data_IF_735881976891
#
_entry.id   IF_735881976891
#
_cell.length_a   1.000
_cell.length_b   1.000
_cell.length_c   1.000
_cell.angle_alpha   90.00
_cell.angle_beta   90.00
_cell.angle_gamma   90.00
#
_symmetry.space_group_name_H-M   'P 1'
#
loop_
_entity.id
_entity.type
_entity.pdbx_description
1 polymer ?
#
# COMPACT_ATOMS: atom_id res chain seq x y z
N UNK A 1 12.97 12.22 -10.37
CA UNK A 1 13.69 11.69 -10.55
C UNK A 1 14.18 10.56 -11.78
N UNK A 2 15.15 10.48 -11.96
CA UNK A 2 15.84 9.95 -13.25
C UNK A 2 16.44 8.66 -12.91
N UNK A 3 16.04 7.31 -13.34
CA UNK A 3 16.52 6.06 -12.93
C UNK A 3 17.13 5.33 -14.17
N UNK A 4 18.22 5.10 -14.06
CA UNK A 4 19.44 4.94 -14.93
C UNK A 4 19.28 3.19 -15.50
N UNK A 5 18.16 2.57 -15.13
CA UNK A 5 17.39 1.12 -15.63
C UNK A 5 16.27 1.80 -16.42
N UNK A 6 15.94 0.70 -17.16
CA UNK A 6 14.70 0.61 -18.49
C UNK A 6 13.77 -0.58 -17.22
N UNK A 7 12.70 -0.72 -18.37
CA UNK A 7 11.57 -1.38 -17.68
C UNK A 7 11.93 -2.97 -17.82
N UNK A 8 12.32 -3.30 -19.12
CA UNK A 8 12.99 -4.49 -19.35
C UNK A 8 14.19 -4.99 -18.04
N UNK A 9 15.02 -4.44 -17.90
CA UNK A 9 16.28 -4.51 -16.81
C UNK A 9 15.77 -4.89 -15.24
N UNK A 10 14.82 -3.91 -15.20
CA UNK A 10 14.11 -4.05 -13.89
C UNK A 10 13.15 -4.88 -13.55
N UNK A 11 12.51 -5.85 -14.99
CA UNK A 11 11.47 -6.82 -14.74
C UNK A 11 12.23 -7.72 -14.50
N UNK A 12 13.38 -7.76 -15.61
CA UNK A 12 13.89 -8.96 -15.59
C UNK A 12 15.12 -8.95 -13.76
N UNK A 13 15.42 -8.29 -13.21
CA UNK A 13 16.20 -8.04 -12.40
C UNK A 13 14.93 -8.86 -11.41
N UNK A 14 14.09 -8.21 -11.13
CA UNK A 14 12.61 -8.91 -10.53
C UNK A 14 12.04 -10.47 -10.17
N UNK A 15 12.63 -10.99 -11.83
CA UNK A 15 12.44 -12.32 -11.67
C UNK A 15 13.63 -13.40 -11.60
N UNK A 16 14.77 -12.64 -11.60
CA UNK A 16 15.79 -13.19 -11.14
C UNK A 16 16.20 -13.56 -10.00
N UNK A 17 15.52 -12.45 -8.97
CA UNK A 17 15.48 -12.25 -7.51
C UNK A 17 14.38 -13.10 -6.71
N UNK A 18 13.40 -13.52 -7.64
CA UNK A 18 12.22 -14.46 -7.48
C UNK A 18 12.71 -16.01 -7.53
N UNK A 19 13.72 -16.31 -8.93
CA UNK A 19 13.64 -17.64 -9.48
C UNK A 19 14.86 -18.17 -8.08
N UNK A 20 16.07 -17.34 -7.96
CA UNK A 20 17.22 -17.39 -6.43
C UNK A 20 16.61 -17.38 -5.66
N UNK A 21 15.86 -17.10 -5.10
CA UNK A 21 14.75 -17.48 -4.01
C UNK A 21 14.44 -18.47 -3.40
N UNK A 22 14.17 -19.17 -4.54
CA UNK A 22 13.35 -20.87 -4.20
C UNK A 22 12.09 -21.01 -4.07
N UNK A 23 10.91 -19.53 -3.77
CA UNK A 23 9.58 -19.53 -2.51
C UNK A 23 9.02 -20.87 -2.87
N UNK A 24 8.81 -21.35 -2.63
CA UNK A 24 7.77 -22.17 -2.29
C UNK A 24 6.22 -21.59 -2.21
N UNK A 25 6.03 -20.29 -2.28
CA UNK A 25 4.50 -19.67 -1.99
C UNK A 25 4.50 -18.36 -3.10
N UNK A 26 3.74 -17.55 -2.64
CA UNK A 26 3.58 -16.17 -3.92
C UNK A 26 4.54 -15.23 -3.18
N UNK A 27 5.24 -14.69 -3.91
CA UNK A 27 5.94 -13.61 -3.34
C UNK A 27 5.74 -12.08 -3.68
N UNK A 28 5.98 -11.38 -2.44
CA UNK A 28 5.21 -9.75 -2.75
C UNK A 28 7.01 -9.61 -3.33
N UNK A 29 7.45 -8.39 -4.02
CA UNK A 29 8.40 -8.16 -4.55
C UNK A 29 8.11 -6.55 -4.52
N UNK A 30 9.33 -5.89 -4.01
CA UNK A 30 9.53 -4.25 -3.98
C UNK A 30 10.40 -3.81 -4.49
N UNK A 31 9.89 -2.80 -5.52
CA UNK A 31 10.92 -2.16 -6.02
C UNK A 31 11.51 -0.88 -5.56
N UNK A 32 12.39 -0.15 -5.00
CA UNK A 32 12.76 0.76 -4.38
C UNK A 32 13.77 1.94 -5.14
N UNK A 33 13.00 2.79 -5.64
CA UNK A 33 14.12 3.83 -6.43
C UNK A 33 13.86 5.13 -5.05
N UNK A 34 15.30 5.37 -4.81
CA UNK A 34 15.75 6.19 -4.28
C UNK A 34 17.00 7.10 -4.75
N UNK A 35 16.69 8.45 -3.89
CA UNK A 35 18.15 9.56 -4.12
C UNK A 35 19.12 8.87 -3.10
N UNK A 36 20.36 9.32 -3.63
CA UNK A 36 21.63 9.09 -3.05
C UNK A 36 21.57 9.88 -1.79
N UNK A 37 23.37 9.55 -0.76
CA UNK A 37 23.21 10.74 0.08
C UNK A 37 23.56 11.79 -0.37
N UNK A 38 22.33 13.33 -0.18
CA UNK A 38 23.15 14.09 -0.39
C UNK A 38 24.40 14.42 0.97
N UNK A 39 24.34 15.98 1.11
CA UNK A 39 24.94 16.66 2.12
C UNK A 39 24.12 15.90 3.19
N UNK A 40 25.06 15.27 4.22
CA UNK A 40 24.77 15.12 5.53
C UNK A 40 23.87 15.84 6.54
N UNK A 41 23.99 17.25 6.20
CA UNK A 41 23.17 18.05 7.40
C UNK A 41 22.37 18.96 6.17
N UNK A 42 22.52 18.87 5.42
CA UNK A 42 21.75 19.56 4.33
C UNK A 42 20.43 19.09 3.88
N UNK A 43 19.23 19.16 4.08
CA UNK A 43 17.62 18.47 4.38
C UNK A 43 16.99 19.23 2.58
N UNK A 44 17.86 20.08 2.08
CA UNK A 44 17.48 20.43 1.24
C UNK A 44 18.79 19.83 -0.06
N UNK A 45 19.44 18.96 0.33
CA UNK A 45 20.74 18.92 -0.34
C UNK A 45 20.41 18.24 -1.56
N UNK A 46 20.71 18.66 -2.90
CA UNK A 46 20.68 18.53 -4.30
C UNK A 46 21.43 17.60 -4.23
N UNK A 47 21.12 16.22 -4.76
CA UNK A 47 21.79 15.18 -5.22
C UNK A 47 21.39 14.85 -6.59
N UNK A 48 22.10 14.76 -7.82
CA UNK A 48 21.69 13.83 -8.32
C UNK A 48 21.92 12.13 -8.92
N UNK A 49 23.00 11.91 -7.50
CA UNK A 49 22.73 10.40 -7.29
C UNK A 49 21.10 9.60 -6.71
N UNK A 50 20.94 8.30 -7.95
CA UNK A 50 19.42 7.64 -7.57
C UNK A 50 19.99 6.21 -7.60
N UNK A 51 19.54 5.71 -6.98
CA UNK A 51 19.93 3.85 -6.79
C UNK A 51 17.94 3.23 -7.19
N UNK A 52 18.30 2.39 -6.75
CA UNK A 52 17.07 1.20 -6.86
C UNK A 52 17.57 0.09 -6.18
N UNK A 53 16.93 -0.39 -5.10
CA UNK A 53 17.25 -1.98 -4.70
C UNK A 53 15.64 -2.74 -4.96
N UNK A 54 15.47 -4.24 -5.12
CA UNK A 54 14.65 -4.77 -5.08
C UNK A 54 14.45 -5.82 -4.03
N UNK A 55 13.46 -6.17 -3.01
CA UNK A 55 13.25 -6.64 -2.02
C UNK A 55 12.09 -8.56 -3.16
N UNK A 56 12.64 -9.13 -2.43
CA UNK A 56 11.25 -10.46 -2.55
C UNK A 56 10.86 -10.94 -0.85
N UNK A 57 9.44 -11.30 -0.49
CA UNK A 57 9.38 -11.92 0.49
C UNK A 57 8.31 -12.73 0.30
N UNK A 58 8.41 -13.88 0.89
CA UNK A 58 7.65 -15.18 0.56
C UNK A 58 5.81 -14.92 1.54
N UNK A 59 5.02 -14.80 0.75
CA UNK A 59 3.58 -14.32 1.25
C UNK A 59 2.75 -15.18 1.34
N UNK A 60 2.97 -16.32 2.38
CA UNK A 60 1.65 -17.64 2.17
C UNK A 60 0.37 -17.17 2.27
N UNK A 61 -0.67 -17.55 1.51
CA UNK A 61 -1.93 -17.57 1.81
C UNK A 61 -2.21 -17.09 3.41
N UNK A 62 -2.68 -16.19 3.43
CA UNK A 62 -3.77 -15.62 5.12
C UNK A 62 -4.87 -16.63 4.95
N UNK A 63 -5.07 -17.34 6.55
CA UNK A 63 -6.57 -17.76 6.74
C UNK A 63 -7.70 -16.81 7.01
N UNK A 64 -7.19 -15.24 7.33
CA UNK A 64 -7.74 -14.64 7.22
C UNK A 64 -8.76 -14.18 5.72
N UNK A 65 -8.25 -14.53 4.74
CA UNK A 65 -8.89 -14.52 3.58
C UNK A 65 -10.17 -15.50 3.64
N UNK A 66 -10.55 -16.77 4.51
CA UNK A 66 -11.71 -17.67 4.93
C UNK A 66 -12.85 -16.47 6.12
N UNK A 67 -12.02 -16.08 7.08
CA UNK A 67 -12.35 -15.79 8.52
C UNK A 67 -12.93 -14.53 8.24
N UNK A 68 -12.14 -13.81 7.93
CA UNK A 68 -11.93 -12.27 7.82
C UNK A 68 -11.18 -11.60 9.06
N UNK A 69 -11.41 -10.62 9.20
CA UNK A 69 -10.17 -9.96 10.53
C UNK A 69 -11.22 -8.77 10.81
N UNK A 70 -10.95 -8.62 12.54
CA UNK A 70 -11.08 -7.51 13.18
C UNK A 70 -10.59 -6.29 12.57
N UNK A 71 -11.22 -5.31 12.05
CA UNK A 71 -10.88 -3.74 12.32
C UNK A 71 -11.75 -2.37 12.83
N UNK A 72 -10.55 -1.68 13.44
CA UNK A 72 -11.14 -0.48 14.23
C UNK A 72 -10.71 0.61 13.36
N UNK A 73 -11.39 2.08 13.75
CA UNK A 73 -11.27 2.95 13.00
C UNK A 73 -10.04 3.93 13.94
N UNK A 74 -9.36 4.33 13.64
CA UNK A 74 -7.78 4.22 14.40
C UNK A 74 -8.13 5.86 14.78
N UNK A 75 -7.35 6.38 15.71
CA UNK A 75 -7.36 7.94 16.27
C UNK A 75 -6.37 8.45 15.11
N UNK A 76 -5.81 8.14 14.82
CA UNK A 76 -4.75 8.66 13.53
C UNK A 76 -6.10 9.14 12.30
N UNK A 77 -5.07 10.21 12.02
CA UNK A 77 -6.18 10.64 10.47
C UNK A 77 -4.87 10.26 9.39
N UNK A 78 -6.07 10.21 8.47
CA UNK A 78 -4.66 9.78 7.19
C UNK A 78 -3.86 11.36 6.64
N UNK A 79 -2.52 11.21 6.00
CA UNK A 79 -2.26 12.48 5.77
C UNK A 79 -2.76 13.20 4.61
N UNK A 80 -2.34 14.44 4.96
CA UNK A 80 -3.24 15.27 3.85
C UNK A 80 -2.47 15.82 2.57
N UNK A 81 -3.16 15.80 1.60
CA UNK A 81 -2.30 16.48 0.33
C UNK A 81 -1.82 18.02 0.82
N UNK A 82 -1.38 18.73 1.49
CA UNK A 82 -1.18 19.96 2.51
C UNK A 82 0.21 19.87 2.87
N UNK A 83 -0.12 18.60 3.53
CA UNK A 83 1.53 18.40 4.13
C UNK A 83 1.97 17.01 3.56
N UNK A 84 1.73 15.75 3.50
CA UNK A 84 2.41 15.02 2.67
C UNK A 84 1.70 14.08 1.49
N UNK A 85 2.09 14.68 0.37
CA UNK A 85 0.52 13.58 -0.61
C UNK A 85 0.40 12.48 -0.43
N UNK A 86 -0.13 11.70 0.29
CA UNK A 86 -0.67 10.26 -0.09
C UNK A 86 -0.73 9.45 -1.10
N UNK A 87 -1.18 9.95 -2.57
CA UNK A 87 -0.40 9.67 -3.86
C UNK A 87 1.12 9.18 -4.14
N UNK A 88 1.71 9.80 -3.11
CA UNK A 88 3.44 9.39 -3.67
C UNK A 88 3.50 8.15 -2.62
N UNK A 89 3.61 7.08 -3.56
CA UNK A 89 3.71 5.80 -2.72
C UNK A 89 5.72 5.99 -2.31
N UNK A 90 5.80 6.40 -1.32
CA UNK A 90 7.43 6.74 -0.62
C UNK A 90 6.89 6.35 0.98
N UNK A 91 7.74 4.96 1.87
CA UNK A 91 8.39 4.42 2.41
C UNK A 91 7.65 5.63 3.97
N UNK A 92 8.10 7.02 3.50
CA UNK A 92 7.89 8.36 4.55
C UNK A 92 6.02 8.13 4.99
N UNK A 93 5.34 8.02 3.99
CA UNK A 93 3.92 7.89 3.87
C UNK A 93 3.35 6.36 4.71
N UNK A 94 3.97 5.46 4.63
CA UNK A 94 3.78 4.59 5.55
C UNK A 94 3.83 4.93 7.02
N UNK A 95 4.74 5.40 7.68
CA UNK A 95 4.96 6.08 9.02
C UNK A 95 3.54 5.95 9.30
N UNK A 96 3.01 6.66 9.06
CA UNK A 96 1.61 6.96 9.70
C UNK A 96 0.35 6.19 9.75
N UNK A 97 0.62 5.10 8.37
CA UNK A 97 0.21 3.92 8.60
C UNK A 97 0.35 2.81 9.94
N UNK A 98 1.57 2.90 9.65
CA UNK A 98 2.22 2.21 11.24
C UNK A 98 1.51 2.38 12.51
N UNK A 99 1.44 3.80 12.71
CA UNK A 99 1.13 4.26 14.43
C UNK A 99 -0.37 3.80 14.32
N UNK A 100 -1.17 4.05 13.06
CA UNK A 100 -3.07 3.99 13.14
C UNK A 100 -2.74 1.90 13.53
N UNK A 101 -2.18 1.14 12.86
CA UNK A 101 -1.71 -0.46 13.12
C UNK A 101 -1.46 -0.81 14.37
N UNK A 102 -0.31 0.14 15.04
CA UNK A 102 0.38 -0.61 16.21
C UNK A 102 -0.82 -0.05 17.40
N UNK A 103 -1.83 1.21 16.85
CA UNK A 103 -2.98 1.48 17.91
C UNK A 103 -4.11 0.27 17.48
N UNK A 104 -3.85 -0.19 16.68
CA UNK A 104 -5.67 -1.11 16.65
C UNK A 104 -4.70 -2.45 17.15
N UNK A 105 -3.77 -3.29 16.55
CA UNK A 105 -3.03 -4.08 17.47
C UNK A 105 -3.03 -3.62 19.29
N UNK A 106 -2.93 -3.30 19.36
CA UNK A 106 -2.91 -2.56 20.86
C UNK A 106 -4.15 -3.36 21.76
N UNK A 107 -5.00 -2.53 20.76
CA UNK A 107 -6.31 -2.44 21.15
C UNK A 107 -7.12 -3.94 20.91
N UNK A 108 -6.62 -4.76 20.75
CA UNK A 108 -7.15 -6.21 20.27
C UNK A 108 -7.47 -6.71 18.84
N UNK A 109 -7.17 -5.30 18.14
CA UNK A 109 -8.18 -5.50 16.39
C UNK A 109 -6.70 -6.48 15.66
N UNK A 110 -7.17 -6.82 14.55
CA UNK A 110 -6.20 -7.50 13.53
C UNK A 110 -5.49 -6.05 12.74
N UNK A 111 -6.47 -5.07 12.31
CA UNK A 111 -6.36 -3.83 11.47
C UNK A 111 -6.54 -2.65 11.47
N UNK A 112 -6.15 -1.33 10.91
CA UNK A 112 -6.78 -0.47 11.67
C UNK A 112 -7.67 0.13 9.97
N UNK A 113 -8.51 0.99 10.10
CA UNK A 113 -9.12 1.77 8.89
C UNK A 113 -9.10 3.21 9.42
N UNK A 114 -8.42 4.19 8.18
CA UNK A 114 -8.10 5.43 8.61
C UNK A 114 -9.11 6.65 8.12
N UNK A 115 -9.47 7.38 8.69
CA UNK A 115 -10.48 8.83 8.70
C UNK A 115 -9.98 9.03 7.67
N UNK A 116 -10.07 10.28 6.67
CA UNK A 116 -9.23 11.57 6.29
C UNK A 116 -8.97 12.43 7.15
N UNK A 117 -9.07 13.74 7.11
CA UNK A 117 -9.03 14.68 7.51
C UNK A 117 -11.09 15.67 7.77
N UNK A 118 -11.76 15.11 6.78
CA UNK A 118 -12.62 15.51 7.00
C UNK A 118 -13.62 14.40 7.45
N UNK A 119 -13.32 13.29 8.17
CA UNK A 119 -13.57 12.30 8.91
C UNK A 119 -14.30 11.20 7.92
N UNK A 120 -14.38 11.40 6.82
CA UNK A 120 -14.52 10.05 6.08
C UNK A 120 -13.26 9.10 5.60
N UNK A 121 -13.82 8.08 5.60
CA UNK A 121 -13.34 6.64 5.14
C UNK A 121 -12.23 7.19 3.90
N UNK A 122 -10.81 6.57 4.12
CA UNK A 122 -9.88 7.06 3.67
C UNK A 122 -9.20 5.64 3.26
N UNK A 123 -8.48 4.89 3.87
CA UNK A 123 -7.56 3.23 3.43
C UNK A 123 -7.64 2.51 4.97
N UNK A 124 -6.95 1.52 4.78
CA UNK A 124 -6.60 0.24 5.71
C UNK A 124 -5.01 0.82 5.80
N UNK A 125 -4.18 1.05 6.34
CA UNK A 125 -2.47 0.86 6.84
C UNK A 125 -2.03 0.59 5.81
N UNK A 126 -2.00 -1.18 5.06
CA UNK A 126 -1.39 -1.51 3.62
C UNK A 126 -2.15 -2.01 2.66
N UNK A 127 -3.67 -1.23 2.72
CA UNK A 127 -4.56 -1.63 1.65
C UNK A 127 -5.76 -1.09 1.27
N UNK A 128 -5.94 -1.29 0.00
CA UNK A 128 -7.77 -0.10 -0.23
C UNK A 128 -8.54 -0.98 0.44
N UNK A 129 -9.84 0.17 0.54
CA UNK A 129 -10.88 -0.27 1.28
C UNK A 129 -11.90 -0.25 0.07
N UNK A 130 -12.85 -1.48 0.45
CA UNK A 130 -14.22 -1.61 -1.06
C UNK A 130 -14.68 -1.63 0.21
N UNK A 131 -16.25 -1.24 0.28
CA UNK A 131 -17.28 -0.95 0.85
C UNK A 131 -18.23 -2.07 0.14
N UNK A 132 -19.06 -3.26 0.43
CA UNK A 132 -20.45 -3.41 0.15
C UNK A 132 -21.29 -2.84 0.89
N UNK A 133 -21.83 -2.56 0.11
CA UNK A 133 -23.52 -1.97 0.37
C UNK A 133 -24.40 -1.91 -0.53
N UNK A 134 -25.79 -2.71 -0.15
CA UNK A 134 -27.04 -2.60 -1.27
C UNK A 134 -26.14 -3.53 -2.46
N UNK A 135 -25.57 -4.27 -2.54
CA UNK A 135 -25.06 -5.15 -3.80
C UNK A 135 -24.25 -4.14 -4.47
N UNK A 136 -23.36 -3.41 -4.12
CA UNK A 136 -22.41 -2.52 -5.23
C UNK A 136 -21.16 -2.54 -4.23
N UNK A 137 -19.96 -2.21 -5.03
CA UNK A 137 -18.66 -2.10 -4.17
C UNK A 137 -18.62 -0.60 -4.60
N UNK A 138 -17.82 -0.38 -3.28
CA UNK A 138 -17.83 1.37 -3.20
C UNK A 138 -16.63 1.36 -2.73
N UNK A 139 -15.72 2.35 -3.30
CA UNK A 139 -14.27 2.55 -2.80
C UNK A 139 -13.98 4.39 -2.15
N UNK A 140 -13.72 4.50 -1.73
CA UNK A 140 -12.73 6.01 -1.08
C UNK A 140 -12.79 6.99 -2.74
N UNK A 141 -12.86 8.16 -2.54
CA UNK A 141 -12.72 8.57 -3.87
C UNK A 141 -11.06 9.08 -3.86
N UNK A 142 -10.18 9.25 -5.02
CA UNK A 142 -9.02 9.61 -4.30
C UNK A 142 -8.58 11.32 -3.47
N UNK A 143 -9.60 11.89 -3.63
CA UNK A 143 -10.13 13.13 -3.09
C UNK A 143 -9.90 12.95 -1.53
N UNK A 144 -9.94 11.41 -1.17
CA UNK A 144 -10.14 11.01 0.41
C UNK A 144 -8.80 10.44 0.84
N UNK A 145 -7.87 10.71 -0.13
CA UNK A 145 -6.45 10.66 0.57
C UNK A 145 -6.03 9.48 0.78
N UNK A 146 -6.29 8.71 -0.11
CA UNK A 146 -5.96 7.15 -0.50
C UNK A 146 -4.87 7.20 -1.33
N UNK A 147 -4.37 6.38 -1.33
CA UNK A 147 -3.09 6.09 -2.44
C UNK A 147 -3.35 5.55 -3.55
N UNK A 148 -3.41 6.09 -4.54
CA UNK A 148 -4.02 5.36 -5.94
C UNK A 148 -3.16 3.73 -6.42
N UNK A 149 -3.96 2.94 -5.56
CA UNK A 149 -3.38 1.64 -6.38
C UNK A 149 -3.86 1.87 -7.91
N UNK A 150 -2.94 0.63 -8.86
CA UNK A 150 -3.50 0.79 -9.76
C UNK A 150 -4.38 0.68 -10.16
N UNK A 151 -5.66 1.13 -11.05
CA UNK A 151 -7.12 0.55 -11.39
C UNK A 151 -7.31 -0.57 -11.61
N UNK A 152 -7.47 -1.27 -10.75
CA UNK A 152 -8.26 -2.79 -10.69
C UNK A 152 -9.64 -2.13 -10.85
N UNK A 153 -10.24 -1.84 -12.44
CA UNK A 153 -11.83 -1.51 -12.28
C UNK A 153 -12.27 -2.61 -11.69
N UNK A 154 -13.37 -1.93 -10.77
CA UNK A 154 -14.04 -2.78 -9.76
C UNK A 154 -14.84 -4.12 -11.00
N UNK A 155 -14.42 -5.03 -11.13
CA UNK A 155 -15.15 -5.69 -12.78
C UNK A 155 -16.84 -6.06 -11.51
N UNK A 156 -17.59 -5.71 -12.16
CA UNK A 156 -18.78 -5.48 -11.68
C UNK A 156 -19.16 -6.99 -11.20
N UNK A 157 -19.54 -7.17 -10.59
CA UNK A 157 -19.69 -8.79 -9.65
C UNK A 157 -20.96 -9.06 -10.26
N UNK A 158 -20.93 -10.05 -11.49
CA UNK A 158 -21.88 -11.05 -11.96
C UNK A 158 -23.15 -11.29 -10.78
N UNK A 159 -24.10 -10.90 -10.61
CA UNK A 159 -24.95 -11.57 -9.43
C UNK A 159 -25.13 -13.06 -9.55
N UNK A 160 -24.73 -13.92 -8.66
CA UNK A 160 -24.65 -15.36 -8.52
C UNK A 160 -26.03 -15.41 -8.57
N UNK A 161 -26.49 -16.21 -9.50
CA UNK A 161 -28.18 -16.75 -9.59
C UNK A 161 -27.92 -17.73 -8.66
N UNK A 162 -28.69 -17.36 -7.46
CA UNK A 162 -29.21 -18.43 -6.66
C UNK A 162 -30.90 -18.84 -7.07
N UNK A 163 -30.20 -19.94 -7.80
CA UNK A 163 -31.34 -20.98 -8.13
C UNK A 163 -31.79 -21.84 -6.71
N UNK A 164 -33.45 -21.53 -6.27
CA UNK A 164 -34.41 -22.10 -5.51
C UNK A 164 -33.81 -23.66 -5.29
#
# INVERSE_FOLDING_TARGET
>A
MEIAYTDEELTRACMDLVLANDFEADAHVCVVAYFGLGSTFDPMGRTTETGVHITSTPVPRSAAHASGVAATISSWRRIGDDTMPPRIKTGANYHNSRLAQHEALRNGYDTALLLNQQGTLAEAPGSCVVVVRDGQLITPPGTSGVLEASPSTPSRASPTSSSA
#
